data_IF_946872770438
#
_entry.id   IF_946872770438
#
_cell.length_a   1.000
_cell.length_b   1.000
_cell.length_c   1.000
_cell.angle_alpha   90.00
_cell.angle_beta   90.00
_cell.angle_gamma   90.00
#
_symmetry.space_group_name_H-M   'P 1'
#
loop_
_entity.id
_entity.type
_entity.pdbx_description
1 polymer ?
#
# COMPACT_ATOMS: atom_id res chain seq x y z
N UNK A 1 -1.27 26.44 -9.49
CA UNK A 1 -2.33 25.73 -10.02
C UNK A 1 -2.96 25.52 -8.89
N UNK A 2 -3.79 25.98 -8.76
CA UNK A 2 -5.03 26.18 -7.51
C UNK A 2 -6.32 25.18 -8.07
N UNK A 3 -6.51 24.36 -7.73
CA UNK A 3 -7.69 23.73 -8.04
C UNK A 3 -8.59 23.80 -6.99
N UNK A 4 -9.65 24.52 -7.61
CA UNK A 4 -11.60 24.61 -7.28
C UNK A 4 -11.87 23.45 -7.15
N UNK A 5 -11.47 22.26 -6.11
CA UNK A 5 -12.44 21.36 -5.56
C UNK A 5 -13.83 22.02 -4.94
N UNK A 6 -15.02 21.29 -5.53
CA UNK A 6 -15.97 21.36 -5.19
C UNK A 6 -16.60 19.81 -4.66
N UNK A 7 -17.34 19.43 -3.90
CA UNK A 7 -18.11 18.43 -3.60
C UNK A 7 -19.70 18.34 -3.89
N UNK A 8 -20.45 17.70 -5.03
CA UNK A 8 -21.56 17.75 -5.08
C UNK A 8 -22.61 16.75 -5.09
N UNK A 9 -23.66 16.21 -4.07
CA UNK A 9 -23.85 17.60 -3.43
C UNK A 9 -23.10 17.47 -2.23
N UNK A 10 -23.67 19.30 -2.15
CA UNK A 10 -23.37 19.44 -0.73
C UNK A 10 -23.94 19.15 0.75
N UNK A 11 -22.96 17.63 1.28
CA UNK A 11 -23.79 17.38 2.81
C UNK A 11 -23.82 18.09 3.44
N UNK A 12 -24.80 18.00 4.42
CA UNK A 12 -26.13 18.19 5.64
C UNK A 12 -24.27 18.59 6.04
N UNK A 13 -24.68 19.85 7.56
CA UNK A 13 -24.15 19.57 8.84
C UNK A 13 -23.88 18.16 9.34
N UNK A 14 -24.95 17.55 9.37
CA UNK A 14 -24.78 16.10 10.46
C UNK A 14 -23.68 15.23 9.70
N UNK A 15 -24.08 15.23 8.33
CA UNK A 15 -23.68 14.05 7.08
C UNK A 15 -21.86 14.28 7.08
N UNK A 16 -21.32 16.28 7.27
CA UNK A 16 -20.50 16.69 7.48
C UNK A 16 -19.54 15.62 9.12
N UNK A 17 -20.24 15.90 10.10
CA UNK A 17 -19.90 15.72 11.30
C UNK A 17 -19.68 13.79 11.18
N UNK A 18 -20.43 13.10 10.83
CA UNK A 18 -20.54 11.65 10.42
C UNK A 18 -19.53 11.30 10.16
N UNK A 19 -18.81 11.81 8.59
CA UNK A 19 -17.74 11.64 7.66
C UNK A 19 -16.57 12.50 8.50
N UNK A 20 -16.09 13.67 9.80
CA UNK A 20 -15.10 13.60 10.16
C UNK A 20 -15.20 12.94 11.19
N UNK A 21 -16.14 12.56 12.11
CA UNK A 21 -16.01 11.52 12.89
C UNK A 21 -15.37 10.13 12.49
N UNK A 22 -16.12 9.65 11.25
CA UNK A 22 -15.38 7.79 10.87
C UNK A 22 -14.08 8.71 10.38
N UNK A 23 -13.54 9.46 9.89
CA UNK A 23 -12.08 9.84 9.52
C UNK A 23 -11.32 10.37 11.06
N UNK A 24 -11.51 10.60 11.96
CA UNK A 24 -11.02 10.84 13.44
C UNK A 24 -10.94 9.07 13.64
N UNK A 25 -11.81 8.10 13.61
CA UNK A 25 -11.96 6.77 14.00
C UNK A 25 -11.18 6.00 13.46
N UNK A 26 -10.53 6.10 11.75
CA UNK A 26 -10.44 5.02 11.15
C UNK A 26 -8.50 5.84 11.17
N UNK A 27 -8.43 6.81 11.12
CA UNK A 27 -7.01 7.45 11.03
C UNK A 27 -6.68 6.61 12.57
N UNK A 28 -5.91 6.00 12.34
CA UNK A 28 -4.64 4.98 12.95
C UNK A 28 -4.50 5.96 14.05
N UNK A 29 -4.14 6.17 15.10
CA UNK A 29 -3.56 6.85 16.44
C UNK A 29 -1.92 6.34 15.95
N UNK A 30 -1.29 6.58 14.64
CA UNK A 30 -0.15 5.65 14.58
C UNK A 30 0.91 7.47 14.44
N UNK A 31 1.06 7.33 15.91
CA UNK A 31 2.38 8.09 16.22
C UNK A 31 3.02 6.76 15.39
N UNK A 32 4.68 7.05 15.37
CA UNK A 32 5.43 5.84 14.43
C UNK A 32 5.84 4.67 16.05
N UNK A 33 5.29 3.93 15.85
CA UNK A 33 5.42 3.12 16.49
C UNK A 33 6.40 2.33 15.90
N UNK A 34 7.91 2.61 15.85
CA UNK A 34 9.38 1.57 15.36
C UNK A 34 8.68 0.51 15.51
N UNK A 35 8.38 -0.10 14.20
CA UNK A 35 8.26 -1.22 13.78
C UNK A 35 9.32 -1.79 14.62
N UNK A 36 9.36 -2.76 15.77
CA UNK A 36 10.56 -3.97 15.65
C UNK A 36 10.94 -4.18 14.34
N UNK A 37 12.15 -4.23 13.82
CA UNK A 37 12.52 -4.63 12.54
C UNK A 37 11.85 -6.01 12.02
N UNK A 38 10.84 -6.49 11.25
CA UNK A 38 10.19 -7.21 11.19
C UNK A 38 10.94 -8.48 10.71
N UNK A 39 11.56 -9.66 11.35
CA UNK A 39 12.19 -10.53 10.87
C UNK A 39 11.83 -11.53 9.24
N UNK A 40 12.88 -10.72 8.40
CA UNK A 40 12.39 -10.78 7.14
C UNK A 40 12.44 -12.57 6.64
N UNK A 41 12.80 -12.52 7.64
CA UNK A 41 12.54 -14.24 7.54
C UNK A 41 10.95 -15.31 7.65
N UNK A 42 10.28 -14.32 8.30
CA UNK A 42 8.97 -15.03 8.19
C UNK A 42 7.53 -14.23 6.92
N UNK A 43 7.84 -13.56 5.87
CA UNK A 43 7.47 -13.20 4.83
C UNK A 43 7.23 -14.05 3.91
N UNK A 44 5.99 -14.32 3.81
CA UNK A 44 5.62 -15.44 2.41
C UNK A 44 6.10 -14.81 1.23
N UNK A 45 7.14 -16.16 1.04
CA UNK A 45 7.46 -15.70 -0.37
C UNK A 45 6.92 -16.30 -1.04
N UNK A 46 5.90 -15.42 -2.13
CA UNK A 46 5.46 -16.01 -3.60
C UNK A 46 6.22 -16.79 -4.18
N UNK A 47 5.92 -17.89 -4.62
CA UNK A 47 7.02 -19.06 -5.05
C UNK A 47 6.96 -18.57 -6.63
N UNK A 48 7.09 -17.51 -6.97
CA UNK A 48 7.28 -17.59 -8.26
C UNK A 48 8.29 -18.16 -9.49
N UNK A 49 8.58 -19.76 -9.28
CA UNK A 49 9.35 -20.30 -9.54
C UNK A 49 8.80 -20.84 -10.70
N UNK A 50 7.42 -20.57 -10.91
CA UNK A 50 6.89 -21.57 -11.84
C UNK A 50 6.73 -20.57 -13.21
N UNK A 51 6.89 -19.04 -12.89
CA UNK A 51 6.81 -17.89 -13.94
C UNK A 51 8.31 -17.41 -14.04
N UNK A 52 9.21 -17.36 -13.25
CA UNK A 52 10.99 -17.50 -13.68
C UNK A 52 11.54 -18.12 -14.26
N UNK A 53 12.08 -17.52 -15.36
CA UNK A 53 12.92 -18.05 -16.00
C UNK A 53 14.27 -18.71 -15.41
N UNK A 54 14.52 -20.46 -15.43
CA UNK A 54 15.38 -20.85 -15.03
C UNK A 54 16.83 -20.35 -14.84
N UNK A 55 17.49 -20.49 -13.58
CA UNK A 55 19.02 -19.57 -13.93
C UNK A 55 19.87 -20.18 -14.57
N UNK A 56 19.58 -21.60 -15.59
CA UNK A 56 20.60 -22.16 -16.33
C UNK A 56 20.35 -21.62 -17.90
N UNK A 57 18.79 -20.74 -17.87
CA UNK A 57 18.28 -19.99 -19.04
C UNK A 57 18.54 -18.64 -18.63
N UNK A 58 19.71 -18.07 -17.95
CA UNK A 58 19.85 -16.50 -17.89
C UNK A 58 20.89 -16.30 -17.99
N UNK A 59 22.09 -17.61 -18.30
CA UNK A 59 23.38 -17.59 -18.20
C UNK A 59 23.47 -16.61 -20.08
N UNK A 60 24.04 -15.99 -20.06
CA UNK A 60 24.62 -16.10 -21.33
C UNK A 60 25.79 -16.88 -21.54
N UNK A 61 25.60 -17.61 -23.07
CA UNK A 61 26.81 -18.92 -23.65
C UNK A 61 27.81 -18.26 -24.62
N UNK A 62 29.03 -18.41 -23.86
CA UNK A 62 30.05 -17.56 -24.51
C UNK A 62 30.16 -18.24 -26.09
N UNK A 63 29.22 -18.67 -26.83
CA UNK A 63 29.69 -19.25 -27.99
C UNK A 63 27.96 -19.23 -29.20
N UNK A 64 27.79 -18.49 -28.59
CA UNK A 64 26.42 -18.16 -29.63
C UNK A 64 26.02 -16.86 -30.01
#
# INVERSE_FOLDING_TARGET
MNQNLSISPEPSDEETAAIAAALHATVAAGGMVASPLRDRRSAWKFSGRWWARPSTARRDRPWF
#
